data_IF_203041653973
#
_entry.id   IF_203041653973
#
_cell.length_a   1.000
_cell.length_b   1.000
_cell.length_c   1.000
_cell.angle_alpha   90.00
_cell.angle_beta   90.00
_cell.angle_gamma   90.00
#
_symmetry.space_group_name_H-M   'P 1'
#
loop_
_entity.id
_entity.type
_entity.pdbx_description
1 polymer ?
#
# COMPACT_ATOMS: atom_id res chain seq x y z
N UNK A 1 6.99 18.08 -12.07
CA UNK A 1 6.65 18.63 -13.76
C UNK A 1 5.96 17.79 -14.39
N UNK A 2 4.76 18.07 -14.92
CA UNK A 2 4.17 17.06 -15.57
C UNK A 2 4.75 16.40 -17.18
N UNK A 3 4.80 16.83 -17.65
CA UNK A 3 5.12 16.57 -19.44
C UNK A 3 5.97 17.92 -19.59
N UNK A 4 7.72 17.53 -19.84
CA UNK A 4 8.78 18.33 -20.58
C UNK A 4 8.85 18.11 -21.94
N UNK A 5 9.06 18.89 -22.55
CA UNK A 5 9.11 18.55 -24.58
C UNK A 5 10.99 19.09 -24.51
N UNK A 6 11.70 18.22 -24.83
CA UNK A 6 13.13 18.23 -25.23
C UNK A 6 13.37 18.29 -26.73
N UNK A 7 14.35 19.21 -27.18
CA UNK A 7 14.48 19.43 -28.85
C UNK A 7 15.77 19.62 -28.64
N UNK A 8 16.36 18.36 -29.78
CA UNK A 8 17.80 18.38 -29.92
C UNK A 8 17.66 18.14 -31.34
N UNK A 9 19.49 18.11 -31.61
CA UNK A 9 19.71 18.26 -33.16
C UNK A 9 19.86 16.64 -33.68
N UNK A 10 20.69 16.25 -32.55
CA UNK A 10 20.55 14.48 -31.99
C UNK A 10 19.82 13.78 -31.41
N UNK A 11 19.26 12.40 -31.73
CA UNK A 11 18.46 12.26 -30.73
C UNK A 11 19.00 11.75 -29.17
N UNK A 12 20.50 11.46 -29.03
CA UNK A 12 21.05 10.26 -27.92
C UNK A 12 21.31 12.20 -27.18
N UNK A 13 21.60 13.06 -27.59
CA UNK A 13 21.73 14.08 -26.22
C UNK A 13 20.03 13.87 -25.49
N UNK A 14 19.24 13.98 -25.71
CA UNK A 14 17.50 14.63 -25.86
C UNK A 14 17.72 13.51 -25.00
N UNK A 15 17.72 12.15 -25.13
CA UNK A 15 17.64 10.90 -24.58
C UNK A 15 18.74 10.75 -22.98
N UNK A 16 20.24 11.94 -23.27
CA UNK A 16 20.87 11.53 -22.35
C UNK A 16 20.42 12.73 -21.15
N UNK A 17 19.36 13.73 -21.56
CA UNK A 17 19.14 14.58 -20.63
C UNK A 17 17.55 14.09 -20.01
N UNK A 18 16.96 13.64 -20.90
CA UNK A 18 15.76 12.61 -20.29
C UNK A 18 15.80 12.21 -19.11
N UNK A 19 17.14 11.07 -19.16
CA UNK A 19 17.02 10.03 -18.09
C UNK A 19 17.71 10.78 -16.46
N UNK A 20 18.30 11.94 -17.01
CA UNK A 20 18.28 12.97 -15.48
C UNK A 20 17.57 13.63 -14.83
N UNK A 21 16.33 14.00 -15.99
CA UNK A 21 14.95 14.53 -15.25
C UNK A 21 14.14 13.67 -14.83
N UNK A 22 13.46 14.46 -13.54
CA UNK A 22 12.30 13.53 -12.51
C UNK A 22 11.28 14.46 -13.05
N UNK A 23 10.87 13.54 -13.95
CA UNK A 23 9.28 14.39 -14.99
C UNK A 23 8.36 13.21 -15.01
N UNK A 24 6.75 13.39 -14.98
CA UNK A 24 5.96 12.72 -15.60
C UNK A 24 6.06 12.12 -16.43
N UNK A 25 6.57 12.50 -18.13
CA UNK A 25 6.33 12.11 -18.96
C UNK A 25 7.22 13.20 -20.01
N UNK A 26 7.58 12.87 -21.10
CA UNK A 26 9.06 13.52 -21.61
C UNK A 26 8.66 13.17 -23.12
N UNK A 27 8.80 14.28 -23.99
CA UNK A 27 9.21 13.89 -25.62
C UNK A 27 10.05 14.29 -26.32
N UNK A 28 11.03 13.76 -27.05
CA UNK A 28 12.04 14.04 -27.83
C UNK A 28 11.83 14.49 -28.95
N UNK A 29 12.02 15.46 -28.94
CA UNK A 29 11.89 16.04 -30.65
C UNK A 29 10.00 16.32 -30.84
N UNK A 30 9.46 16.45 -30.02
CA UNK A 30 8.38 16.07 -30.35
C UNK A 30 7.36 17.06 -28.91
N UNK A 31 6.60 17.73 -29.10
CA UNK A 31 5.43 17.92 -28.41
C UNK A 31 3.73 17.39 -27.72
N UNK A 32 3.51 17.25 -26.84
CA UNK A 32 2.32 16.64 -26.64
C UNK A 32 1.53 15.32 -26.76
N UNK A 33 2.77 14.61 -27.99
CA UNK A 33 2.43 13.14 -28.43
C UNK A 33 1.69 11.97 -27.79
N UNK A 34 3.00 11.96 -25.98
CA UNK A 34 2.06 11.58 -24.92
C UNK A 34 0.74 11.61 -25.04
N UNK A 35 0.13 12.18 -25.15
CA UNK A 35 -1.53 12.53 -25.16
C UNK A 35 -2.44 12.07 -25.74
N UNK A 36 -1.73 11.93 -27.22
CA UNK A 36 -2.50 10.30 -28.26
C UNK A 36 -2.29 9.48 -28.08
N UNK A 37 -1.12 8.66 -27.50
CA UNK A 37 -0.77 7.46 -27.48
C UNK A 37 -2.02 7.18 -26.33
N UNK A 38 -2.76 6.56 -26.26
CA UNK A 38 -3.40 6.10 -25.56
C UNK A 38 -2.81 4.81 -24.64
N UNK A 39 -1.96 4.46 -24.56
CA UNK A 39 -1.23 3.15 -24.33
C UNK A 39 -0.29 3.66 -23.44
N UNK A 40 -0.16 4.72 -23.33
CA UNK A 40 0.83 4.93 -22.00
C UNK A 40 0.21 5.98 -21.03
N UNK A 41 1.11 5.80 -20.04
CA UNK A 41 0.37 6.65 -18.49
C UNK A 41 0.85 7.81 -18.54
N UNK A 42 -0.35 8.85 -18.53
CA UNK A 42 -0.69 9.93 -18.26
C UNK A 42 -0.56 10.93 -16.92
N UNK A 43 0.41 11.43 -16.60
CA UNK A 43 0.47 12.21 -15.40
C UNK A 43 1.53 12.68 -14.60
N UNK A 44 1.05 13.05 -13.42
CA UNK A 44 2.87 14.15 -13.06
C UNK A 44 3.69 12.85 -12.00
N UNK A 45 4.65 13.96 -11.73
CA UNK A 45 5.23 13.35 -10.66
C UNK A 45 5.54 14.92 -9.82
N UNK A 46 5.95 14.60 -8.36
CA UNK A 46 6.13 15.49 -7.13
C UNK A 46 4.81 16.77 -7.24
N UNK A 47 5.17 17.87 -6.99
CA UNK A 47 4.08 18.97 -7.17
C UNK A 47 3.36 18.97 -8.31
N UNK A 48 3.72 18.54 -9.83
CA UNK A 48 2.69 18.57 -10.80
C UNK A 48 1.70 17.48 -10.72
N UNK A 49 1.40 16.82 -9.40
CA UNK A 49 0.86 16.20 -8.98
C UNK A 49 1.62 13.94 -8.83
N UNK A 50 0.59 13.55 -8.45
CA UNK A 50 0.50 11.77 -8.06
C UNK A 50 -0.53 10.83 -9.03
N UNK A 51 -0.99 9.67 -9.30
CA UNK A 51 -1.37 9.31 -10.23
C UNK A 51 -1.03 9.12 -11.82
N UNK A 52 -1.88 8.18 -12.28
CA UNK A 52 -2.20 8.50 -13.95
C UNK A 52 -2.86 7.93 -14.86
N UNK A 53 -3.55 8.78 -15.40
CA UNK A 53 -4.57 7.99 -16.35
C UNK A 53 -4.01 7.71 -17.76
N UNK A 54 -4.74 7.00 -18.04
CA UNK A 54 -4.48 6.07 -19.62
C UNK A 54 -3.38 4.85 -19.38
N UNK A 55 -3.25 4.15 -20.36
CA UNK A 55 -2.44 2.59 -20.42
C UNK A 55 -3.21 1.89 -19.24
N UNK A 56 -2.41 0.79 -18.78
CA UNK A 56 -3.01 -0.24 -17.82
C UNK A 56 -2.96 0.38 -16.39
N UNK A 57 -1.97 1.52 -15.56
CA UNK A 57 -1.83 1.79 -14.94
C UNK A 57 -3.56 3.09 -14.58
N UNK A 58 -3.89 3.56 -15.88
CA UNK A 58 -5.52 4.34 -15.66
C UNK A 58 -6.56 3.52 -15.62
N UNK A 59 -6.43 2.49 -15.95
CA UNK A 59 -7.24 1.62 -15.85
C UNK A 59 -7.35 0.83 -14.56
N UNK A 60 -6.42 0.53 -13.96
CA UNK A 60 -6.27 0.11 -12.34
C UNK A 60 -6.82 0.94 -11.71
N UNK A 61 -6.15 2.63 -11.93
CA UNK A 61 -6.60 3.95 -11.56
C UNK A 61 -8.30 3.85 -10.68
N UNK A 62 -9.23 3.15 -11.85
CA UNK A 62 -10.69 3.48 -12.20
C UNK A 62 -11.45 2.06 -11.68
N UNK A 63 -10.12 1.22 -10.92
CA UNK A 63 -10.88 -0.19 -10.52
C UNK A 63 -10.90 0.24 -9.01
N UNK A 64 -11.37 -0.77 -8.20
CA UNK A 64 -11.37 -1.23 -6.70
C UNK A 64 -9.92 -1.95 -6.35
N UNK A 65 -9.37 -1.66 -5.95
CA UNK A 65 -8.20 -2.22 -5.37
C UNK A 65 -8.73 -3.33 -4.07
N UNK A 66 -8.88 -4.39 -4.08
CA UNK A 66 -9.12 -5.20 -2.72
C UNK A 66 -7.95 -6.33 -2.76
N UNK A 67 -7.93 -6.66 -1.23
CA UNK A 67 -7.33 -8.06 -0.98
C UNK A 67 -8.18 -8.85 -0.52
N UNK A 68 -8.32 -10.13 -0.88
CA UNK A 68 -9.02 -11.08 -0.02
C UNK A 68 -8.41 -12.35 -0.16
N UNK A 69 -8.61 -12.99 1.42
CA UNK A 69 -8.11 -13.88 1.51
C UNK A 69 -8.68 -15.04 2.21
N UNK A 70 -8.56 -16.24 1.88
CA UNK A 70 -9.44 -17.36 1.93
C UNK A 70 -8.30 -18.92 2.99
N UNK A 71 -8.93 -19.70 3.56
CA UNK A 71 -8.07 -20.44 4.45
C UNK A 71 -8.26 -21.47 3.07
N UNK A 72 -6.46 -21.90 2.85
CA UNK A 72 -6.22 -23.05 2.06
C UNK A 72 -7.20 -24.25 2.44
N UNK A 73 -6.82 -24.75 4.60
CA UNK A 73 -7.29 -25.74 4.66
C UNK A 73 -8.38 -25.33 6.08
N UNK A 74 -9.53 -25.24 5.64
CA UNK A 74 -9.83 -24.85 6.44
C UNK A 74 -10.06 -25.94 7.88
N UNK A 75 -9.74 -25.25 9.36
CA UNK A 75 -9.62 -26.00 10.54
C UNK A 75 -8.33 -26.79 10.58
N UNK A 76 -7.41 -26.30 9.95
CA UNK A 76 -5.87 -27.14 10.09
C UNK A 76 -5.01 -26.22 10.20
N UNK A 77 -4.91 -24.54 9.46
CA UNK A 77 -4.48 -23.26 10.17
C UNK A 77 -5.59 -22.25 9.60
N UNK A 78 -6.40 -22.12 10.85
CA UNK A 78 -7.13 -21.58 10.99
C UNK A 78 -6.94 -20.43 12.25
N UNK A 79 -7.08 -18.85 12.00
CA UNK A 79 -7.02 -17.85 13.21
C UNK A 79 -8.08 -17.71 13.64
N UNK A 80 -8.91 -19.03 14.77
CA UNK A 80 -10.42 -18.50 15.20
C UNK A 80 -10.00 -17.54 16.20
N UNK A 81 -10.99 -16.51 16.16
CA UNK A 81 -11.00 -15.26 16.94
C UNK A 81 -11.83 -15.61 18.47
N UNK A 82 -11.38 -15.34 19.38
CA UNK A 82 -11.73 -15.88 20.58
C UNK A 82 -13.09 -15.39 20.93
N UNK A 83 -13.86 -16.25 21.69
CA UNK A 83 -15.55 -15.28 21.97
C UNK A 83 -15.28 -14.11 23.13
N UNK A 84 -14.17 -13.64 23.86
CA UNK A 84 -14.11 -12.76 24.27
C UNK A 84 -13.97 -11.27 22.90
N UNK A 85 -13.55 -11.53 21.69
CA UNK A 85 -13.38 -10.75 20.59
C UNK A 85 -14.42 -10.57 19.54
N UNK A 86 -15.20 -11.67 19.97
CA UNK A 86 -16.23 -11.95 18.95
C UNK A 86 -17.54 -10.99 19.03
N UNK A 87 -17.58 -10.14 17.78
CA UNK A 87 -18.79 -9.62 17.67
C UNK A 87 -19.85 -10.04 17.93
N UNK A 88 -20.89 -9.61 18.14
CA UNK A 88 -20.99 -8.53 19.36
C UNK A 88 -20.47 -8.91 20.40
N UNK A 89 -19.73 -7.83 20.80
CA UNK A 89 -18.88 -7.90 22.13
C UNK A 89 -19.38 -8.29 23.22
N UNK A 90 -19.09 -9.44 24.27
CA UNK A 90 -19.81 -9.48 25.36
C UNK A 90 -19.40 -8.62 26.83
N UNK A 91 -18.53 -7.82 26.78
CA UNK A 91 -17.88 -6.39 27.44
C UNK A 91 -17.18 -5.76 26.84
N UNK A 92 -17.48 -4.56 26.57
CA UNK A 92 -16.06 -3.85 25.62
C UNK A 92 -14.86 -3.43 26.63
N UNK A 93 -14.73 -3.92 28.15
CA UNK A 93 -13.98 -3.00 28.49
C UNK A 93 -12.98 -4.74 29.17
N UNK A 94 -13.69 -5.73 29.46
CA UNK A 94 -12.99 -7.01 28.99
C UNK A 94 -12.24 -7.40 27.82
N UNK A 95 -12.57 -7.04 26.65
CA UNK A 95 -12.33 -7.44 25.11
C UNK A 95 -11.22 -6.14 25.16
N UNK A 96 -11.13 -4.93 25.49
CA UNK A 96 -10.13 -4.09 25.63
C UNK A 96 -9.19 -4.70 26.32
N UNK A 97 -9.49 -5.09 27.70
CA UNK A 97 -7.99 -5.82 28.33
C UNK A 97 -7.23 -6.90 27.88
N UNK A 98 -8.38 -7.76 27.47
CA UNK A 98 -7.22 -9.19 26.31
C UNK A 98 -6.77 -8.09 25.59
N UNK A 99 -6.97 -7.28 24.52
CA UNK A 99 -6.21 -6.64 23.47
C UNK A 99 -5.15 -5.76 24.43
N UNK A 100 -5.01 -5.34 24.88
CA UNK A 100 -3.85 -4.64 26.10
C UNK A 100 -2.97 -5.78 26.16
N UNK A 101 -3.19 -7.19 26.78
CA UNK A 101 -2.29 -8.05 27.40
C UNK A 101 -1.87 -8.33 26.09
N UNK A 102 -2.69 -8.74 24.96
CA UNK A 102 -1.85 -9.40 23.98
C UNK A 102 -0.72 -8.09 23.58
N UNK A 103 -1.45 -7.42 22.97
CA UNK A 103 -0.13 -6.01 22.80
C UNK A 103 1.26 -6.49 23.59
N UNK A 104 0.96 -6.40 24.80
CA UNK A 104 1.97 -6.49 25.80
C UNK A 104 2.93 -7.42 25.96
N UNK A 105 2.08 -8.83 25.59
CA UNK A 105 2.74 -10.19 25.50
C UNK A 105 3.18 -10.33 23.84
N UNK A 106 3.21 -9.45 23.26
CA UNK A 106 4.23 -9.35 22.14
C UNK A 106 5.17 -8.33 21.97
N UNK A 107 5.08 -7.48 22.55
CA UNK A 107 5.81 -5.65 22.54
C UNK A 107 6.12 -5.09 23.25
N UNK A 108 6.04 -6.42 24.31
CA UNK A 108 7.00 -5.40 26.12
C UNK A 108 8.37 -6.30 25.65
N UNK A 109 9.37 -4.94 26.15
CA UNK A 109 10.70 -4.87 26.17
C UNK A 109 11.17 -6.20 27.01
N UNK A 110 10.58 -6.12 28.69
CA UNK A 110 10.73 -6.56 29.43
C UNK A 110 10.83 -8.21 29.30
N UNK A 111 11.37 -9.68 29.12
CA UNK A 111 10.07 -10.83 29.42
C UNK A 111 9.53 -11.43 30.25
N UNK A 112 9.92 -10.74 31.67
CA UNK A 112 9.38 -10.87 33.09
C UNK A 112 7.87 -10.14 32.43
N UNK A 113 7.84 -9.02 31.52
CA UNK A 113 6.15 -8.36 31.45
C UNK A 113 5.71 -9.20 30.37
N UNK A 114 6.26 -9.90 29.24
CA UNK A 114 5.81 -10.83 28.22
C UNK A 114 5.24 -11.93 29.23
N UNK A 115 6.11 -12.34 29.85
CA UNK A 115 5.55 -14.01 30.71
C UNK A 115 4.15 -13.10 31.78
N UNK A 116 4.09 -12.58 32.10
CA UNK A 116 3.07 -11.92 32.83
C UNK A 116 1.48 -11.49 32.18
N UNK A 117 1.92 -10.88 31.46
CA UNK A 117 0.80 -10.66 30.04
C UNK A 117 0.10 -11.87 29.46
N UNK A 118 0.73 -13.14 29.33
CA UNK A 118 1.30 -14.07 28.80
C UNK A 118 0.10 -14.70 29.48
N UNK A 119 0.29 -15.10 31.33
CA UNK A 119 -0.41 -15.85 32.16
C UNK A 119 -1.76 -14.58 32.50
N UNK A 120 -2.02 -13.34 32.20
CA UNK A 120 -3.12 -12.65 32.29
C UNK A 120 -4.27 -13.13 30.94
N UNK A 121 -3.64 -12.94 29.78
CA UNK A 121 -4.33 -13.89 29.16
C UNK A 121 -5.03 -15.32 28.77
N UNK A 122 -4.11 -16.29 29.59
CA UNK A 122 -4.93 -17.14 29.91
C UNK A 122 -5.83 -17.38 30.89
N UNK A 123 -5.92 -16.50 31.99
CA UNK A 123 -6.96 -16.38 32.45
C UNK A 123 -8.46 -15.24 32.14
N UNK A 124 -7.76 -15.07 31.08
CA UNK A 124 -9.07 -14.40 30.71
C UNK A 124 -9.49 -14.72 29.06
N UNK A 125 -8.92 -15.68 28.26
CA UNK A 125 -9.12 -16.90 27.53
C UNK A 125 -10.56 -17.99 27.73
#
# INVERSE_FOLDING_TARGET
>A
MWAIALYWALAAQGHRMARQLRVGMCNINDFAVNYLCQSLPFGGVGESGFDRFGGVEGLRGNCLVRAMTVDRAPGLVQTSIPAILQYPTRGAVKSATFCMHLIRMIYATSWLAKVAAALSLAKQA
#
